data_IF_295470077781
#
_entry.id   IF_295470077781
#
_cell.length_a   1.000
_cell.length_b   1.000
_cell.length_c   1.000
_cell.angle_alpha   90.00
_cell.angle_beta   90.00
_cell.angle_gamma   90.00
#
_symmetry.space_group_name_H-M   'P 1'
#
loop_
_entity.id
_entity.type
_entity.pdbx_description
1 polymer ?
#
# COMPACT_ATOMS: atom_id res chain seq x y z
N UNK A 1 -19.89 -11.77 -1.65
CA UNK A 1 -20.32 -11.14 -0.95
C UNK A 1 -19.80 -9.13 -1.04
N UNK A 2 -20.13 -8.28 -1.44
CA UNK A 2 -19.34 -7.08 -1.11
C UNK A 2 -19.96 -6.02 -0.11
N UNK A 3 -18.63 -5.51 0.45
CA UNK A 3 -19.41 -4.55 1.73
C UNK A 3 -18.58 -3.67 1.26
N UNK A 4 -19.49 -2.74 1.09
CA UNK A 4 -18.88 -0.76 0.87
C UNK A 4 -19.23 -0.35 2.25
N UNK A 5 -18.02 0.31 2.38
CA UNK A 5 -17.63 0.93 3.96
C UNK A 5 -17.97 2.18 3.84
N UNK A 6 -19.04 3.20 4.26
CA UNK A 6 -19.22 4.56 3.79
C UNK A 6 -18.68 5.12 5.24
N UNK A 7 -17.14 5.67 4.83
CA UNK A 7 -16.58 6.27 5.98
C UNK A 7 -16.70 8.45 6.09
N UNK A 8 -18.14 8.28 6.11
CA UNK A 8 -18.71 9.60 5.90
C UNK A 8 -18.12 10.46 4.80
N UNK A 9 -18.75 9.62 3.64
CA UNK A 9 -18.56 10.27 2.19
C UNK A 9 -19.73 11.74 2.52
N UNK A 10 -19.04 13.14 1.41
CA UNK A 10 -19.81 14.11 1.78
C UNK A 10 -20.66 14.36 0.22
N UNK A 11 -20.61 13.32 -0.31
CA UNK A 11 -21.33 13.50 -1.99
C UNK A 11 -22.48 12.51 -2.25
N UNK A 12 -22.96 12.07 -3.42
CA UNK A 12 -23.74 11.31 -3.85
C UNK A 12 -23.41 9.96 -3.88
N UNK A 13 -22.36 9.83 -3.15
CA UNK A 13 -21.74 7.98 -3.38
C UNK A 13 -22.65 7.28 -2.87
N UNK A 14 -23.21 7.44 -1.51
CA UNK A 14 -23.76 6.31 -0.96
C UNK A 14 -25.67 6.47 -1.75
N UNK A 15 -26.03 7.26 -2.32
CA UNK A 15 -27.30 7.18 -3.04
C UNK A 15 -27.42 5.91 -3.98
N UNK A 16 -25.93 6.18 -5.29
CA UNK A 16 -25.42 4.93 -6.20
C UNK A 16 -25.15 3.85 -5.12
N UNK A 17 -24.46 3.52 -4.56
CA UNK A 17 -24.47 2.24 -3.63
C UNK A 17 -25.41 1.70 -3.43
N UNK A 18 -26.77 2.66 -2.87
CA UNK A 18 -27.89 2.27 -2.04
C UNK A 18 -28.83 1.64 -3.23
N UNK A 19 -28.65 2.25 -4.39
CA UNK A 19 -29.63 1.57 -5.75
C UNK A 19 -28.88 0.14 -5.48
N UNK A 20 -27.87 0.13 -5.98
CA UNK A 20 -27.41 -1.37 -6.18
C UNK A 20 -27.49 -2.10 -5.49
N UNK A 21 -27.37 -2.14 -4.08
CA UNK A 21 -27.76 -2.71 -2.92
C UNK A 21 -29.75 -3.34 -2.76
N UNK A 22 -30.57 -2.30 -3.45
CA UNK A 22 -31.74 -2.89 -3.48
C UNK A 22 -31.83 -4.48 -4.73
N UNK A 23 -30.79 -4.63 -5.40
CA UNK A 23 -30.91 -5.53 -6.38
C UNK A 23 -30.18 -6.50 -5.95
N UNK A 24 -29.01 -6.28 -5.47
CA UNK A 24 -28.45 -7.52 -5.04
C UNK A 24 -27.86 -7.10 -3.44
N UNK A 25 -28.19 -8.66 -2.84
CA UNK A 25 -28.01 -9.00 -1.46
C UNK A 25 -26.99 -9.55 -1.10
N UNK A 26 -26.33 -9.56 -2.34
CA UNK A 26 -24.35 -9.36 -1.98
C UNK A 26 -24.15 -8.32 -1.46
N UNK A 27 -24.26 -7.32 -1.63
CA UNK A 27 -24.00 -5.74 -1.40
C UNK A 27 -24.18 -5.73 0.36
N UNK A 28 -23.46 -5.19 1.03
CA UNK A 28 -23.68 -4.76 2.42
C UNK A 28 -22.85 -3.39 2.73
N UNK A 29 -23.67 -2.60 3.36
CA UNK A 29 -23.30 -1.46 3.90
C UNK A 29 -22.94 -1.09 5.09
N UNK A 30 -21.88 -0.75 5.80
CA UNK A 30 -21.53 -0.38 6.80
C UNK A 30 -20.95 1.40 6.49
N UNK A 31 -21.74 2.55 7.99
CA UNK A 31 -21.81 4.02 7.71
C UNK A 31 -20.82 4.04 8.95
N UNK A 32 -20.19 4.80 9.02
CA UNK A 32 -19.61 5.64 10.17
C UNK A 32 -20.15 6.48 10.63
N UNK A 33 -19.68 7.04 12.25
CA UNK A 33 -20.45 8.15 12.32
C UNK A 33 -19.57 9.15 12.40
N UNK A 34 -17.96 8.54 12.48
CA UNK A 34 -17.12 9.67 12.23
C UNK A 34 -15.43 9.07 10.76
N UNK A 35 -14.90 10.19 10.30
CA UNK A 35 -14.45 9.54 9.52
C UNK A 35 -12.94 8.78 9.52
N UNK A 36 -13.06 7.46 9.62
CA UNK A 36 -11.62 6.40 10.21
C UNK A 36 -10.37 6.38 9.06
N UNK A 37 -10.22 7.36 7.96
CA UNK A 37 -9.59 7.24 6.88
C UNK A 37 -9.92 5.69 6.35
N UNK A 38 -9.34 5.50 5.55
CA UNK A 38 -9.31 4.14 4.71
C UNK A 38 -8.44 2.96 5.33
N UNK A 39 -7.87 3.24 6.08
CA UNK A 39 -7.36 1.97 7.61
C UNK A 39 -8.58 1.43 8.39
N UNK A 40 -9.52 2.17 8.86
CA UNK A 40 -10.60 2.22 9.47
C UNK A 40 -11.33 1.60 8.70
N UNK A 41 -11.90 2.25 7.44
CA UNK A 41 -12.68 1.51 6.29
C UNK A 41 -12.42 0.20 6.43
N UNK A 42 -11.62 -0.09 5.37
CA UNK A 42 -11.06 -1.97 5.82
C UNK A 42 -11.06 -2.53 6.91
N UNK A 43 -10.50 -2.39 8.34
CA UNK A 43 -10.85 -2.51 9.56
C UNK A 43 -12.20 -2.82 9.37
N UNK A 44 -13.16 -2.02 9.63
CA UNK A 44 -14.96 -2.32 9.59
C UNK A 44 -15.12 -3.66 8.53
N UNK A 45 -14.59 -3.42 7.29
CA UNK A 45 -14.96 -4.23 6.38
C UNK A 45 -14.31 -5.57 6.94
N UNK A 46 -12.91 -6.05 7.22
CA UNK A 46 -12.70 -7.63 7.82
C UNK A 46 -13.45 -7.69 8.66
N UNK A 47 -13.93 -7.04 9.75
CA UNK A 47 -14.90 -7.69 10.92
C UNK A 47 -16.12 -8.14 10.95
N UNK A 48 -16.49 -7.55 9.26
CA UNK A 48 -18.02 -8.26 9.33
C UNK A 48 -17.88 -9.54 8.02
N UNK A 49 -16.48 -9.63 7.45
CA UNK A 49 -16.22 -10.61 6.31
C UNK A 49 -16.41 -11.66 6.76
N UNK A 50 -17.39 -12.28 5.83
CA UNK A 50 -17.79 -14.31 6.14
C UNK A 50 -16.48 -15.07 4.84
N UNK A 51 -16.68 -14.30 3.94
CA UNK A 51 -15.85 -15.10 3.15
C UNK A 51 -14.83 -15.71 3.26
N UNK A 52 -14.09 -16.67 2.71
CA UNK A 52 -13.02 -17.41 3.09
C UNK A 52 -11.81 -16.72 2.60
N UNK A 53 -11.70 -15.77 1.43
CA UNK A 53 -11.13 -14.82 1.28
C UNK A 53 -11.14 -13.19 1.33
N UNK A 54 -10.83 -12.48 1.37
CA UNK A 54 -11.01 -11.01 1.12
C UNK A 54 -9.85 -10.43 0.31
N UNK A 55 -10.12 -9.52 -0.37
CA UNK A 55 -9.92 -8.80 -1.38
C UNK A 55 -10.62 -7.37 -1.53
N UNK A 56 -9.28 -6.31 -1.26
CA UNK A 56 -9.16 -4.48 -1.36
C UNK A 56 -9.91 -4.12 -2.69
N UNK A 57 -10.88 -3.41 -2.80
CA UNK A 57 -11.19 -2.30 -4.10
C UNK A 57 -11.07 -1.03 -3.64
N UNK A 58 -10.11 0.06 -3.90
CA UNK A 58 -10.77 1.10 -4.11
C UNK A 58 -12.00 1.59 -4.51
N UNK A 59 -12.50 2.41 -4.41
CA UNK A 59 -14.02 2.84 -5.13
C UNK A 59 -13.79 3.54 -6.56
N UNK A 60 -12.33 4.27 -6.91
CA UNK A 60 -12.01 4.15 -8.00
C UNK A 60 -11.08 3.45 -9.35
N UNK A 61 -11.71 2.58 -8.81
CA UNK A 61 -10.92 1.24 -9.45
C UNK A 61 -11.75 0.22 -10.04
N UNK A 62 -11.43 -0.48 -10.62
CA UNK A 62 -12.36 -1.65 -11.08
C UNK A 62 -10.98 -3.03 -11.31
N UNK A 63 -11.99 -3.77 -11.28
CA UNK A 63 -11.73 -5.68 -11.90
C UNK A 63 -11.11 -5.58 -13.33
N UNK A 64 -9.67 -6.55 -13.64
CA UNK A 64 -9.54 -6.66 -14.78
C UNK A 64 -10.33 -7.26 -16.03
N UNK A 65 -11.08 -8.39 -15.10
CA UNK A 65 -12.52 -8.91 -15.52
C UNK A 65 -13.49 -9.54 -14.46
N UNK A 66 -14.14 -10.56 -15.34
CA UNK A 66 -15.29 -10.52 -14.05
C UNK A 66 -15.08 -11.85 -13.79
N UNK A 67 -13.68 -12.78 -13.69
CA UNK A 67 -13.02 -14.09 -13.62
C UNK A 67 -12.27 -13.92 -12.47
N UNK A 68 -11.42 -12.68 -12.27
CA UNK A 68 -10.01 -12.29 -12.00
C UNK A 68 -10.47 -12.67 -10.26
N UNK A 69 -11.17 -12.32 -9.56
CA UNK A 69 -11.21 -13.04 -8.06
C UNK A 69 -11.34 -14.20 -8.05
N UNK A 70 -12.10 -15.26 -8.90
CA UNK A 70 -12.32 -16.49 -8.71
C UNK A 70 -10.70 -16.89 -9.19
N UNK A 71 -9.97 -16.90 -10.10
CA UNK A 71 -8.86 -17.04 -10.99
C UNK A 71 -7.75 -16.90 -9.46
N UNK A 72 -7.75 -15.67 -8.88
CA UNK A 72 -7.37 -15.85 -7.47
C UNK A 72 -7.55 -16.91 -6.98
N UNK A 73 -8.57 -16.88 -6.90
CA UNK A 73 -8.69 -18.19 -4.97
C UNK A 73 -8.42 -19.54 -5.99
N UNK A 74 -8.54 -19.81 -6.74
CA UNK A 74 -8.02 -20.99 -7.35
C UNK A 74 -6.39 -21.09 -7.28
N UNK A 75 -5.75 -19.94 -7.93
CA UNK A 75 -4.43 -19.72 -7.71
C UNK A 75 -3.74 -20.17 -5.69
N UNK A 76 -4.73 -19.41 -4.85
CA UNK A 76 -4.22 -19.82 -3.45
C UNK A 76 -4.60 -21.09 -3.37
N UNK A 77 -5.62 -21.73 -3.50
CA UNK A 77 -5.94 -23.31 -3.14
C UNK A 77 -4.84 -23.70 -3.56
N UNK A 78 -5.03 -24.17 -5.03
CA UNK A 78 -3.52 -24.52 -5.76
C UNK A 78 -2.06 -24.60 -5.21
N UNK A 79 -2.21 -23.90 -4.44
CA UNK A 79 -0.70 -23.41 -3.91
C UNK A 79 -1.03 -23.63 -2.17
N UNK A 80 -1.63 -23.68 -1.31
CA UNK A 80 -1.60 -23.59 -0.75
C UNK A 80 -1.46 -22.22 0.11
N UNK A 81 -1.83 -21.16 -0.61
CA UNK A 81 -0.64 -19.85 -0.20
C UNK A 81 -2.22 -18.95 0.36
N UNK A 82 -1.62 -18.32 1.58
CA UNK A 82 -2.43 -17.76 2.45
C UNK A 82 -2.89 -16.08 1.96
N UNK A 83 -1.88 -15.95 0.96
CA UNK A 83 -2.11 -14.66 0.03
C UNK A 83 -1.41 -14.37 -1.48
N UNK A 84 -2.32 -14.31 -1.97
CA UNK A 84 -1.88 -14.09 -3.76
C UNK A 84 -1.40 -12.74 -3.98
N UNK A 85 -0.52 -12.32 -4.15
CA UNK A 85 -0.05 -10.92 -5.08
C UNK A 85 -0.82 -11.19 -6.51
N UNK A 86 -1.03 -10.21 -6.65
CA UNK A 86 -1.17 -9.94 -8.39
C UNK A 86 -0.91 -8.42 -9.01
N UNK A 87 -0.94 -8.22 -10.29
CA UNK A 87 -0.13 -7.33 -10.95
C UNK A 87 -1.54 -6.02 -10.82
N UNK A 88 -1.17 -5.12 -11.42
CA UNK A 88 -2.45 -4.07 -11.39
C UNK A 88 -1.82 -3.35 -12.82
N UNK A 89 -2.82 -2.52 -13.82
CA UNK A 89 -2.43 -2.05 -15.27
C UNK A 89 -3.27 -0.96 -15.02
N UNK A 90 -2.73 0.48 -15.54
CA UNK A 90 -3.05 1.69 -15.82
C UNK A 90 -3.94 2.13 -16.00
N UNK A 91 -5.21 2.81 -15.99
CA UNK A 91 -6.25 3.19 -16.72
C UNK A 91 -6.39 4.52 -17.15
N UNK A 92 -6.32 4.89 -18.53
CA UNK A 92 -5.97 6.09 -18.83
C UNK A 92 -7.61 6.46 -19.55
N UNK A 93 -8.63 7.65 -18.60
CA UNK A 93 -9.53 8.35 -18.64
C UNK A 93 -9.96 8.86 -19.89
N UNK A 94 -8.33 9.74 -19.96
CA UNK A 94 -8.60 10.93 -21.30
C UNK A 94 -8.78 10.41 -22.55
N UNK A 95 -7.71 8.88 -22.81
CA UNK A 95 -7.48 8.53 -24.18
C UNK A 95 -9.04 7.02 -24.12
N UNK A 96 -9.91 6.91 -22.98
CA UNK A 96 -11.03 5.45 -22.50
C UNK A 96 -9.26 4.20 -22.76
N UNK A 97 -8.32 4.71 -23.00
CA UNK A 97 -7.53 3.32 -23.39
C UNK A 97 -6.38 2.83 -22.09
N UNK A 98 -6.12 1.65 -22.01
CA UNK A 98 -5.16 0.43 -21.26
C UNK A 98 -3.89 1.31 -21.71
N UNK A 99 -3.45 1.80 -19.98
CA UNK A 99 -1.91 2.00 -20.52
C UNK A 99 -1.24 0.51 -20.57
N UNK A 100 0.64 0.42 -20.33
CA UNK A 100 1.37 -0.58 -20.64
C UNK A 100 1.21 -1.20 -19.42
N UNK A 101 1.49 -2.90 -19.63
CA UNK A 101 1.37 -3.73 -18.28
C UNK A 101 2.33 -2.83 -17.52
N UNK A 102 1.96 -3.13 -16.33
CA UNK A 102 3.35 -2.96 -15.23
C UNK A 102 3.99 -3.95 -15.17
N UNK A 103 4.89 -4.65 -15.79
CA UNK A 103 5.73 -5.12 -15.83
C UNK A 103 7.12 -5.61 -14.26
N UNK A 104 6.62 -4.78 -13.11
CA UNK A 104 7.50 -4.41 -12.15
C UNK A 104 7.99 -6.11 -11.31
N UNK A 105 6.55 -6.51 -11.28
CA UNK A 105 6.82 -7.61 -10.58
C UNK A 105 7.26 -8.67 -12.07
N UNK A 106 8.29 -8.99 -11.80
CA UNK A 106 9.22 -10.10 -12.71
C UNK A 106 9.33 -11.82 -12.14
N UNK A 107 8.59 -12.09 -10.98
CA UNK A 107 8.40 -13.25 -10.81
C UNK A 107 7.05 -13.63 -10.46
N UNK A 108 6.46 -14.36 -11.33
CA UNK A 108 4.73 -15.00 -10.84
C UNK A 108 4.98 -15.97 -11.25
N UNK A 109 4.43 -16.48 -10.51
CA UNK A 109 3.99 -18.33 -10.63
C UNK A 109 5.06 -18.77 -9.27
N UNK A 110 5.23 -18.42 -8.94
CA UNK A 110 6.50 -18.14 -7.51
C UNK A 110 5.57 -18.30 -5.97
N UNK A 111 5.99 -18.60 -5.16
CA UNK A 111 6.01 -18.58 -3.76
C UNK A 111 7.52 -17.96 -3.11
N UNK A 112 7.06 -16.80 -2.85
CA UNK A 112 8.19 -15.79 -2.29
C UNK A 112 7.54 -16.08 -0.47
N UNK A 113 9.22 -16.17 -0.05
CA UNK A 113 9.25 -16.33 0.82
C UNK A 113 10.04 -14.73 1.55
N UNK A 114 9.17 -14.21 2.41
CA UNK A 114 9.18 -13.18 3.03
C UNK A 114 10.23 -13.10 4.13
N UNK A 115 11.45 -11.80 3.81
CA UNK A 115 12.68 -12.02 4.62
C UNK A 115 12.42 -10.31 4.60
N UNK A 116 13.70 -10.13 5.50
CA UNK A 116 13.81 -8.62 5.89
C UNK A 116 14.65 -8.02 4.83
N UNK A 117 15.36 -9.00 3.68
CA UNK A 117 16.03 -8.34 2.78
C UNK A 117 15.41 -8.30 1.40
N UNK A 118 14.47 -8.46 1.33
CA UNK A 118 13.51 -8.88 0.16
C UNK A 118 12.06 -7.90 0.16
N UNK A 119 12.18 -7.25 1.98
CA UNK A 119 10.67 -6.83 2.10
C UNK A 119 9.82 -5.58 1.32
N UNK A 120 10.93 -4.97 0.04
CA UNK A 120 10.09 -4.03 -0.47
C UNK A 120 10.02 -4.42 -1.99
N UNK A 121 10.33 -6.01 -2.19
CA UNK A 121 10.26 -6.01 -3.71
C UNK A 121 8.87 -6.87 -3.98
N UNK A 122 7.93 -6.35 -2.33
CA UNK A 122 6.31 -6.63 -2.55
C UNK A 122 5.97 -5.21 -2.51
N UNK A 123 5.21 -4.90 -3.49
CA UNK A 123 4.40 -3.97 -3.53
C UNK A 123 3.81 -4.03 -1.95
N UNK A 124 3.87 -2.43 -1.40
CA UNK A 124 2.72 -1.70 -0.60
C UNK A 124 0.99 -1.37 -0.57
N UNK A 125 0.36 -2.17 -1.19
CA UNK A 125 -1.07 -2.27 -1.53
C UNK A 125 -1.70 -3.35 -1.44
N UNK A 126 -2.87 -2.68 -0.73
CA UNK A 126 -3.72 -3.52 0.19
C UNK A 126 -4.91 -4.18 -1.32
N UNK A 127 -4.93 -3.20 -2.12
CA UNK A 127 -5.51 -3.69 -3.45
C UNK A 127 -5.21 -4.15 -4.04
N UNK A 128 -3.67 -4.40 -4.40
CA UNK A 128 -3.69 -5.78 -5.62
C UNK A 128 -3.05 -7.45 -5.03
N UNK A 129 -3.77 -8.21 -3.72
CA UNK A 129 -3.65 -9.24 -3.19
C UNK A 129 -5.36 -9.54 -2.23
N UNK A 130 -5.28 -10.74 -2.87
CA UNK A 130 -6.00 -11.78 -2.14
C UNK A 130 -5.64 -12.16 -0.80
N UNK A 131 -6.33 -12.08 0.13
CA UNK A 131 -6.20 -12.39 1.22
C UNK A 131 -6.66 -14.05 1.90
N UNK A 132 -6.73 -15.09 2.78
CA UNK A 132 -7.04 -15.86 3.20
C UNK A 132 -7.27 -15.15 4.33
N UNK A 133 -8.88 -15.44 4.73
CA UNK A 133 -9.43 -14.75 6.32
C UNK A 133 -8.95 -15.10 7.16
N UNK A 134 -8.11 -16.12 7.57
CA UNK A 134 -7.34 -16.66 8.78
C UNK A 134 -6.14 -15.73 8.89
N UNK A 135 -6.09 -15.00 7.61
CA UNK A 135 -4.69 -13.84 8.02
C UNK A 135 -5.10 -13.07 9.06
N UNK A 136 -6.32 -12.48 9.20
CA UNK A 136 -6.91 -11.66 9.97
C UNK A 136 -7.13 -12.31 11.44
N UNK A 137 -7.27 -13.01 11.74
CA UNK A 137 -7.71 -14.03 12.88
C UNK A 137 -6.59 -13.69 14.18
N UNK A 138 -5.34 -12.99 13.79
CA UNK A 138 -4.50 -12.35 14.68
C UNK A 138 -4.78 -10.76 14.52
N UNK A 139 -5.55 -10.60 15.68
CA UNK A 139 -6.31 -9.27 15.88
C UNK A 139 -5.52 -8.13 15.59
N UNK A 140 -3.79 -8.67 15.70
CA UNK A 140 -2.77 -7.64 15.33
C UNK A 140 -2.89 -6.85 13.83
N UNK A 141 -3.13 -7.90 13.24
CA UNK A 141 -3.16 -7.57 11.73
C UNK A 141 -4.30 -6.56 11.17
N UNK A 142 -4.20 -5.60 11.58
CA UNK A 142 -5.10 -4.33 11.22
C UNK A 142 -4.19 -3.15 10.62
N UNK A 143 -5.08 -1.91 10.03
CA UNK A 143 -4.65 -0.95 9.23
C UNK A 143 -4.58 -0.07 10.86
N UNK A 144 -4.16 0.62 10.74
CA UNK A 144 -3.64 1.85 11.67
C UNK A 144 -5.15 2.58 11.49
N UNK A 145 -6.03 3.30 11.95
CA UNK A 145 -7.05 4.14 11.86
C UNK A 145 -6.14 5.61 12.03
N UNK A 146 -7.20 7.04 11.34
CA UNK A 146 -7.05 7.98 11.37
C UNK A 146 -5.36 8.69 10.92
N UNK A 147 -5.07 7.52 10.21
CA UNK A 147 -3.39 7.95 9.62
C UNK A 147 -3.54 8.23 7.76
N UNK A 148 -2.27 8.64 7.18
CA UNK A 148 -2.59 8.58 5.98
C UNK A 148 -1.00 7.81 5.72
N UNK A 149 -0.71 6.87 4.59
CA UNK A 149 0.73 5.77 4.81
C UNK A 149 0.25 4.60 5.80
N UNK A 150 -1.50 4.62 6.10
CA UNK A 150 -1.92 3.00 6.74
C UNK A 150 -1.15 2.12 6.37
N UNK A 151 -0.70 1.86 5.27
CA UNK A 151 -0.48 0.54 4.44
C UNK A 151 1.12 0.62 5.08
N UNK A 152 1.60 0.89 5.03
CA UNK A 152 3.35 1.01 5.73
C UNK A 152 3.39 -0.03 6.79
N UNK A 153 2.69 0.83 7.84
CA UNK A 153 2.11 0.30 9.17
C UNK A 153 1.88 -1.29 9.07
N UNK A 154 0.44 -1.32 8.26
CA UNK A 154 0.00 -2.59 8.09
C UNK A 154 0.93 -3.80 7.29
N UNK A 155 1.58 -3.01 6.59
CA UNK A 155 2.69 -3.88 5.83
C UNK A 155 4.17 -4.31 6.62
N UNK A 156 4.31 -3.91 7.47
CA UNK A 156 5.13 -3.95 8.60
C UNK A 156 4.51 -5.12 10.08
N UNK A 157 3.67 -4.59 10.06
CA UNK A 157 3.13 -5.51 10.69
C UNK A 157 3.02 -7.14 10.23
N UNK A 158 1.89 -7.27 8.67
CA UNK A 158 1.95 -8.26 8.25
C UNK A 158 3.41 -9.11 7.63
N UNK A 159 4.48 -8.25 7.40
CA UNK A 159 5.46 -9.19 6.72
C UNK A 159 6.33 -9.23 8.02
N UNK A 160 6.29 -9.41 8.99
CA UNK A 160 6.72 -10.04 10.18
C UNK A 160 5.90 -11.04 10.70
N UNK A 161 4.59 -11.81 10.54
CA UNK A 161 3.59 -12.48 10.73
C UNK A 161 3.54 -13.86 10.20
N UNK A 162 3.76 -13.49 8.68
CA UNK A 162 3.57 -14.14 7.50
C UNK A 162 4.91 -14.91 6.77
N UNK A 163 5.02 -15.97 6.56
CA UNK A 163 6.08 -16.56 5.59
C UNK A 163 6.19 -16.68 4.27
N UNK A 164 5.11 -16.40 4.07
CA UNK A 164 5.06 -16.16 2.45
C UNK A 164 3.93 -15.51 1.70
N UNK A 165 3.84 -15.50 0.35
CA UNK A 165 2.85 -14.29 -0.24
C UNK A 165 3.50 -15.37 -2.21
N UNK A 166 2.43 -15.75 -2.27
CA UNK A 166 2.62 -16.51 -3.85
C UNK A 166 2.44 -15.34 -4.63
N UNK A 167 3.51 -14.91 -5.44
CA UNK A 167 3.26 -13.74 -6.73
C UNK A 167 2.50 -14.32 -8.13
N UNK A 168 1.54 -13.98 -8.59
CA UNK A 168 0.91 -14.19 -10.03
C UNK A 168 1.11 -13.54 -11.09
N UNK A 169 0.89 -13.67 -12.37
CA UNK A 169 1.17 -12.73 -13.32
C UNK A 169 -0.44 -12.28 -13.53
N UNK A 170 -1.50 -12.42 -12.86
CA UNK A 170 -2.65 -12.24 -13.46
C UNK A 170 -2.94 -10.73 -13.13
N UNK A 171 -3.28 -9.67 -13.60
CA UNK A 171 -3.66 -8.68 -13.19
C UNK A 171 -5.23 -8.48 -12.25
N UNK A 172 -5.19 -8.14 -11.06
CA UNK A 172 -6.58 -8.16 -10.39
C UNK A 172 -7.01 -6.91 -10.73
N UNK A 173 -6.37 -5.77 -10.89
CA UNK A 173 -7.16 -4.38 -11.00
C UNK A 173 -6.95 -3.43 -12.16
N UNK A 174 -7.38 -2.85 -12.65
CA UNK A 174 -7.44 -1.46 -13.32
C UNK A 174 -7.47 -0.39 -12.78
N UNK A 175 -5.90 0.31 -12.08
CA UNK A 175 -5.89 1.58 -11.61
C UNK A 175 -6.40 2.64 -12.04
N UNK A 176 -7.34 3.45 -11.73
CA UNK A 176 -7.92 4.49 -12.58
C UNK A 176 -7.27 6.11 -12.22
N UNK A 177 -5.95 6.31 -13.06
CA UNK A 177 -5.49 7.86 -12.67
C UNK A 177 -6.40 9.04 -12.59
N UNK A 178 -6.54 10.15 -11.19
CA UNK A 178 -7.52 11.03 -11.11
C UNK A 178 -6.46 12.22 -10.61
N UNK A 179 -6.52 13.57 -11.24
CA UNK A 179 -6.45 14.56 -10.43
C UNK A 179 -6.98 14.77 -8.92
N UNK A 180 -5.92 15.23 -8.34
CA UNK A 180 -6.35 15.20 -6.62
C UNK A 180 -6.73 14.11 -6.12
N UNK A 181 -6.04 12.79 -6.24
CA UNK A 181 -6.29 11.82 -5.68
C UNK A 181 -5.26 11.75 -4.25
N UNK A 182 -5.98 11.35 -3.06
CA UNK A 182 -4.61 10.72 -2.29
C UNK A 182 -3.54 10.01 -2.64
N UNK A 183 -3.34 9.71 -3.42
CA UNK A 183 -2.07 8.65 -3.77
C UNK A 183 -1.11 10.05 -4.91
N UNK A 184 -2.16 11.08 -4.98
CA UNK A 184 -1.23 12.08 -5.63
C UNK A 184 -0.73 13.08 -5.10
N UNK A 185 0.66 12.56 -4.52
CA UNK A 185 1.61 12.85 -3.72
C UNK A 185 2.38 14.25 -4.12
N UNK A 186 1.92 14.76 -5.27
CA UNK A 186 2.31 16.16 -5.53
C UNK A 186 1.39 17.07 -5.45
N UNK A 187 0.35 16.56 -4.72
CA UNK A 187 -0.70 18.10 -4.83
C UNK A 187 -1.13 18.11 -3.22
N UNK A 188 -0.65 17.53 -2.33
CA UNK A 188 -0.60 17.15 -0.66
C UNK A 188 0.23 18.07 -0.52
N UNK A 189 -0.50 19.47 0.09
CA UNK A 189 0.76 19.92 1.40
C UNK A 189 1.88 19.13 2.06
N UNK A 190 2.71 19.78 1.73
CA UNK A 190 4.08 19.41 2.09
C UNK A 190 4.46 19.35 3.87
N UNK A 191 3.73 19.89 4.35
CA UNK A 191 3.73 19.72 5.99
C UNK A 191 3.04 19.19 6.34
N UNK A 192 1.68 18.84 5.99
CA UNK A 192 0.75 17.88 5.91
C UNK A 192 1.34 16.61 5.37
N UNK A 193 1.94 16.23 4.62
CA UNK A 193 2.82 15.15 4.11
C UNK A 193 3.73 14.48 5.26
N UNK A 194 4.92 15.56 5.74
CA UNK A 194 5.85 15.39 6.86
C UNK A 194 4.99 15.10 8.20
N UNK A 195 4.17 15.76 8.70
CA UNK A 195 3.97 15.31 9.84
C UNK A 195 2.86 13.54 10.12
N UNK A 196 2.38 13.37 8.75
CA UNK A 196 1.90 11.99 8.30
C UNK A 196 3.16 10.50 8.33
N UNK A 197 3.92 11.25 7.47
CA UNK A 197 5.08 10.19 7.72
C UNK A 197 5.95 10.01 8.79
N UNK A 198 6.43 11.21 9.38
CA UNK A 198 6.83 11.58 10.95
C UNK A 198 6.09 10.62 11.87
N UNK A 199 4.75 10.35 11.65
CA UNK A 199 4.05 9.50 12.64
C UNK A 199 4.32 8.09 12.41
N UNK A 200 4.45 7.90 10.97
CA UNK A 200 4.19 6.58 10.41
C UNK A 200 5.58 5.96 10.98
N UNK A 201 6.32 7.14 10.80
CA UNK A 201 8.33 6.74 10.80
C UNK A 201 8.10 6.03 12.71
N UNK A 202 7.49 6.30 13.46
CA UNK A 202 7.37 6.58 14.97
C UNK A 202 6.68 5.49 15.62
N UNK A 203 5.48 4.95 14.35
CA UNK A 203 4.79 3.70 14.80
C UNK A 203 5.32 2.74 14.45
N UNK A 204 5.96 2.61 13.21
CA UNK A 204 6.61 1.25 12.70
C UNK A 204 8.02 0.84 13.82
N UNK A 205 8.27 2.18 14.04
CA UNK A 205 9.54 2.32 14.97
C UNK A 205 9.19 1.31 16.26
N UNK A 206 7.68 1.92 16.74
CA UNK A 206 7.20 1.23 18.33
C UNK A 206 7.04 -0.02 18.15
N UNK A 207 6.12 -0.34 17.20
CA UNK A 207 6.15 -2.04 16.63
C UNK A 207 7.27 -2.64 16.49
N UNK A 208 8.55 -2.28 15.75
CA UNK A 208 9.41 -3.21 15.95
C UNK A 208 10.20 -3.53 16.84
N UNK A 209 10.08 -2.38 17.72
CA UNK A 209 10.85 -2.21 19.31
C UNK A 209 10.28 -3.42 20.06
N UNK A 210 8.87 -2.47 20.21
CA UNK A 210 8.17 -3.92 20.90
C UNK A 210 8.22 -4.84 20.77
N UNK A 211 8.16 -5.76 19.75
CA UNK A 211 8.16 -6.91 18.93
C UNK A 211 9.69 -7.31 18.99
N UNK A 212 10.73 -7.07 19.52
CA UNK A 212 12.14 -7.08 19.62
C UNK A 212 12.67 -7.75 18.39
N UNK A 213 11.91 -6.45 17.15
CA UNK A 213 12.60 -6.82 15.72
C UNK A 213 12.85 -5.69 15.04
N UNK A 214 13.42 -5.06 16.04
CA UNK A 214 14.40 -4.11 15.46
C UNK A 214 15.44 -3.97 14.29
N UNK A 215 16.29 -4.95 15.03
CA UNK A 215 17.64 -4.95 14.66
C UNK A 215 17.41 -5.83 12.79
N UNK A 216 16.87 -7.08 13.51
CA UNK A 216 15.98 -7.55 12.04
C UNK A 216 15.38 -6.68 10.82
N UNK A 217 14.49 -5.85 11.45
CA UNK A 217 14.17 -5.36 10.21
C UNK A 217 14.86 -4.21 10.11
N UNK A 218 16.21 -3.67 10.49
CA UNK A 218 16.51 -2.44 10.98
C UNK A 218 16.58 -2.06 8.93
N UNK A 219 17.35 -2.50 8.44
CA UNK A 219 17.55 -2.35 6.73
C UNK A 219 15.82 -1.80 6.42
N UNK A 220 14.64 -2.58 5.80
CA UNK A 220 13.71 -2.45 5.93
C UNK A 220 13.48 -0.87 6.41
N UNK A 221 13.53 -0.29 7.71
CA UNK A 221 13.15 0.64 8.71
C UNK A 221 13.24 1.72 8.27
N UNK A 222 15.14 2.08 7.72
CA UNK A 222 15.98 3.05 7.44
C UNK A 222 15.21 3.02 5.94
N UNK A 223 15.45 2.21 5.20
CA UNK A 223 14.62 2.49 3.47
C UNK A 223 13.43 3.06 3.35
N UNK A 224 12.88 2.62 4.55
CA UNK A 224 10.97 3.87 4.50
C UNK A 224 11.55 4.92 5.16
N UNK A 225 12.34 5.16 5.86
CA UNK A 225 12.45 6.75 6.11
C UNK A 225 13.29 7.55 5.60
N UNK A 226 14.30 6.85 4.63
CA UNK A 226 14.68 7.39 3.35
C UNK A 226 13.33 7.71 2.14
N UNK A 227 12.66 6.76 1.86
CA UNK A 227 11.81 7.02 0.80
C UNK A 227 10.85 7.94 1.15
N UNK A 228 10.38 8.00 2.31
CA UNK A 228 9.40 9.33 3.14
C UNK A 228 10.40 10.50 2.56
N UNK A 229 11.90 10.92 3.07
CA UNK A 229 12.83 11.75 2.87
C UNK A 229 12.77 12.60 1.40
N UNK A 230 12.86 11.40 0.66
CA UNK A 230 12.98 11.50 -0.84
C UNK A 230 11.55 12.66 -1.38
N UNK A 231 10.45 12.12 -0.76
CA UNK A 231 9.17 12.87 -1.56
C UNK A 231 8.73 14.02 -0.97
N UNK A 232 9.13 14.78 -0.01
CA UNK A 232 9.00 15.82 0.73
C UNK A 232 9.67 17.20 -0.16
N UNK A 233 9.61 18.63 0.31
CA UNK A 233 10.52 19.64 -0.71
C UNK A 233 11.90 19.75 0.22
N UNK A 234 12.42 20.54 0.00
CA UNK A 234 14.39 20.47 0.20
C UNK A 234 14.08 21.64 1.95
N UNK A 235 13.03 21.82 2.60
CA UNK A 235 12.87 22.69 3.80
C UNK A 235 12.31 21.29 4.76
N UNK A 236 11.32 20.85 4.29
CA UNK A 236 10.61 19.74 5.04
C UNK A 236 11.18 18.58 5.46
N UNK A 237 12.36 17.81 4.23
CA UNK A 237 12.72 17.16 4.76
C UNK A 237 14.37 17.10 5.37
N UNK A 238 14.59 18.47 5.84
CA UNK A 238 15.34 18.72 6.45
C UNK A 238 15.10 18.97 7.72
N UNK A 239 13.65 19.26 8.16
CA UNK A 239 12.90 18.86 9.22
C UNK A 239 12.65 18.01 9.40
N UNK A 240 12.39 16.74 8.46
CA UNK A 240 12.25 15.56 8.77
C UNK A 240 13.60 14.43 9.39
N UNK A 241 14.40 14.89 8.95
CA UNK A 241 15.90 14.34 8.59
C UNK A 241 16.42 14.83 10.62
N UNK A 242 16.36 15.73 10.62
CA UNK A 242 16.22 16.41 12.11
C UNK A 242 15.71 15.62 13.11
N UNK A 243 14.86 15.23 12.84
CA UNK A 243 13.31 15.15 14.06
C UNK A 243 13.43 13.48 13.76
N UNK A 244 13.87 12.41 12.58
CA UNK A 244 14.38 11.33 12.77
C UNK A 244 15.39 11.24 13.53
N UNK A 245 16.20 11.67 13.28
CA UNK A 245 17.63 11.10 13.86
C UNK A 245 17.35 12.10 15.06
N UNK A 246 16.73 12.96 15.84
CA UNK A 246 16.75 13.63 17.49
C UNK A 246 16.21 12.16 17.91
N UNK A 247 14.88 11.59 17.21
CA UNK A 247 13.90 10.81 17.87
C UNK A 247 14.94 9.69 18.06
N UNK A 248 15.47 8.49 17.09
CA UNK A 248 16.60 8.20 16.97
C UNK A 248 17.53 7.99 18.28
N UNK A 249 17.62 9.02 18.24
CA UNK A 249 19.24 8.72 19.37
C UNK A 249 18.60 8.87 20.75
N UNK A 250 17.41 9.67 20.73
CA UNK A 250 16.67 9.66 21.96
C UNK A 250 16.23 8.36 22.56
N UNK A 251 15.97 7.77 21.52
CA UNK A 251 15.87 6.22 21.91
C UNK A 251 17.04 5.00 21.88
N UNK A 252 18.25 5.49 21.92
CA UNK A 252 19.56 5.04 22.09
C UNK A 252 19.77 3.52 21.05
N UNK A 253 19.26 3.76 20.12
CA UNK A 253 19.40 2.91 18.91
C UNK A 253 20.74 2.78 18.57
N UNK A 254 20.94 1.57 17.67
CA UNK A 254 22.88 1.14 17.42
C UNK A 254 23.02 1.23 16.23
N UNK A 255 22.28 2.04 15.14
CA UNK A 255 22.34 2.69 13.70
C UNK A 255 21.94 3.82 13.43
N UNK A 256 22.04 4.70 12.39
CA UNK A 256 22.48 5.62 12.06
C UNK A 256 21.61 5.72 10.45
N UNK A 257 20.71 6.45 10.27
CA UNK A 257 19.89 6.42 8.83
C UNK A 257 20.99 7.73 8.34
N UNK A 258 21.60 7.45 7.03
CA UNK A 258 22.42 7.84 5.96
C UNK A 258 20.91 8.73 5.14
N UNK A 259 20.63 9.91 5.25
CA UNK A 259 20.11 10.47 4.16
C UNK A 259 21.03 11.57 3.32
N UNK A 260 20.68 11.71 1.41
CA UNK A 260 21.45 12.19 0.82
C UNK A 260 20.99 13.48 1.09
N UNK A 261 22.35 14.19 0.70
CA UNK A 261 22.78 15.68 0.44
C UNK A 261 21.88 16.52 -0.67
N UNK A 262 21.60 16.17 -1.79
CA UNK A 262 21.06 16.84 -2.72
C UNK A 262 19.93 15.69 -3.80
N UNK A 263 18.99 16.23 -4.14
CA UNK A 263 18.29 15.90 -4.22
C UNK A 263 17.72 16.33 -6.32
N UNK A 264 17.52 15.19 -7.31
CA UNK A 264 16.39 15.53 -8.56
C UNK A 264 15.47 15.24 -7.91
N UNK A 265 14.60 16.74 -8.31
CA UNK A 265 12.88 16.51 -8.66
C UNK A 265 12.69 15.55 -8.86
N UNK A 266 12.07 14.37 -8.61
CA UNK A 266 11.39 12.78 -8.88
C UNK A 266 10.06 13.35 -8.99
N UNK A 267 9.12 13.55 -9.49
CA UNK A 267 7.66 13.40 -9.34
C UNK A 267 7.13 12.29 -8.63
N UNK A 268 6.15 12.47 -7.80
CA UNK A 268 5.84 10.88 -6.95
C UNK A 268 5.50 10.29 -7.57
N UNK A 269 5.70 8.94 -7.62
CA UNK A 269 5.09 7.84 -8.33
C UNK A 269 5.68 6.52 -7.68
N UNK A 270 6.50 7.03 -6.32
CA UNK A 270 7.63 6.07 -5.46
C UNK A 270 7.23 5.58 -4.97
N UNK A 271 5.99 5.46 -4.23
CA UNK A 271 5.91 4.81 -2.82
C UNK A 271 5.64 2.96 -3.28
N UNK A 272 5.64 2.88 -4.19
CA UNK A 272 4.61 1.23 -4.61
C UNK A 272 5.40 0.90 -5.72
N UNK A 273 6.83 1.25 -6.63
CA UNK A 273 7.56 0.53 -7.20
C UNK A 273 8.86 0.59 -6.81
N UNK A 274 9.56 -0.75 -6.85
CA UNK A 274 10.79 -1.34 -7.07
C UNK A 274 11.77 -0.28 -7.90
N UNK A 275 12.85 0.18 -6.87
CA UNK A 275 13.65 1.36 -7.16
C UNK A 275 14.88 0.71 -8.39
N UNK A 276 14.92 -0.27 -8.97
CA UNK A 276 15.79 -0.81 -9.43
C UNK A 276 15.37 -0.85 -11.09
N UNK A 277 14.08 -0.54 -10.63
CA UNK A 277 14.07 -0.73 -12.50
C UNK A 277 13.81 0.84 -12.79
N UNK A 278 13.79 1.86 -12.14
CA UNK A 278 14.42 3.37 -12.43
C UNK A 278 15.51 3.72 -12.72
N UNK A 279 16.70 3.64 -12.53
CA UNK A 279 18.19 3.55 -12.84
C UNK A 279 18.29 3.12 -14.59
N UNK A 280 17.53 1.81 -15.16
CA UNK A 280 17.89 1.79 -16.40
C UNK A 280 16.54 2.18 -17.20
N UNK A 281 15.64 3.04 -17.09
CA UNK A 281 14.72 4.23 -17.76
C UNK A 281 15.25 5.31 -18.00
N UNK A 282 15.83 6.23 -16.97
CA UNK A 282 16.98 7.28 -16.86
C UNK A 282 17.77 7.34 -17.44
N UNK A 283 18.75 5.91 -17.56
CA UNK A 283 19.44 6.34 -18.65
C UNK A 283 19.31 6.02 -19.68
N UNK A 284 18.10 5.60 -20.33
CA UNK A 284 17.76 5.52 -21.68
C UNK A 284 17.14 6.91 -22.24
N UNK A 285 16.14 7.28 -21.31
CA UNK A 285 15.35 9.10 -21.43
C UNK A 285 16.76 9.92 -21.59
N UNK A 286 17.79 9.76 -20.65
CA UNK A 286 18.99 10.66 -21.07
C UNK A 286 19.68 10.56 -22.53
N UNK A 287 19.92 9.60 -23.04
CA UNK A 287 20.38 9.03 -24.34
C UNK A 287 19.71 9.12 -25.57
N UNK A 288 18.45 9.93 -25.33
CA UNK A 288 17.94 10.24 -26.26
C UNK A 288 17.47 11.20 -26.67
N UNK A 289 17.93 12.50 -25.74
CA UNK A 289 18.06 14.14 -26.11
C UNK A 289 19.45 14.51 -25.91
N UNK A 290 20.37 13.95 -26.76
CA UNK A 290 21.60 14.26 -27.39
C UNK A 290 21.88 13.31 -28.63
#
# INVERSE_FOLDING_TARGET
EIICVDDCSPDGSMEIVRQFAKDDKRIKIITHKKNLRQGGARNSGIEVARGEYIFFLDPDDFLSNDTVLRDLCDIAVENDAKIVNAKFQHYNNKVGQFCKLDNSLKLGGVLLQILPDNFFELPFSATVKLYHSSVFNDKNIRFENNIIYEDVLFYFILFTKIKSVFLTNLTAIMYRSRTRSTTALADMDDNIKYDNCLKVVKLVFYYLKKNRLLTTYEKPFMKICRRFYNTMNRKTSLKFKKEVNSFLNNQKVSFKIKFPLIRPVIKAILLFVPVKLWRRKLRRMLKNEL
#
